data_IF_457426682434
#
_entry.id   IF_457426682434
#
_cell.length_a   1.000
_cell.length_b   1.000
_cell.length_c   1.000
_cell.angle_alpha   90.00
_cell.angle_beta   90.00
_cell.angle_gamma   90.00
#
_symmetry.space_group_name_H-M   'P 1'
#
loop_
_entity.id
_entity.type
_entity.pdbx_description
1 polymer ?
#
# COMPACT_ATOMS: atom_id res chain seq x y z
N UNK A 1 -28.39 -5.02 -7.76
CA UNK A 1 -28.48 -3.99 -7.22
C UNK A 1 -27.31 -3.37 -7.12
N UNK A 2 -27.23 -2.74 -8.02
CA UNK A 2 -25.79 -2.04 -7.67
C UNK A 2 -25.70 -1.23 -6.36
N UNK A 3 -24.49 -1.26 -5.53
CA UNK A 3 -24.54 -0.71 -4.77
C UNK A 3 -24.71 0.56 -4.61
N UNK A 4 -25.16 2.05 -4.43
CA UNK A 4 -25.20 3.11 -4.66
C UNK A 4 -24.09 3.65 -4.05
N UNK A 5 -23.69 3.38 -2.69
CA UNK A 5 -22.26 3.91 -2.06
C UNK A 5 -21.15 3.29 -2.89
N UNK A 6 -21.02 2.20 -3.85
CA UNK A 6 -19.91 1.87 -4.08
C UNK A 6 -19.58 3.14 -5.23
N UNK A 7 -20.81 3.29 -6.12
CA UNK A 7 -21.08 4.13 -7.26
C UNK A 7 -20.59 5.60 -7.21
N UNK A 8 -20.75 5.88 -5.86
CA UNK A 8 -20.39 6.96 -5.48
C UNK A 8 -19.39 7.52 -5.19
N UNK A 9 -18.37 6.02 -4.26
CA UNK A 9 -17.01 6.35 -3.98
C UNK A 9 -16.26 6.58 -5.65
N UNK A 10 -16.77 5.44 -5.97
CA UNK A 10 -16.29 5.17 -7.89
C UNK A 10 -16.17 6.89 -8.55
N UNK A 11 -17.18 7.24 -8.96
CA UNK A 11 -17.23 8.38 -8.98
C UNK A 11 -16.44 9.61 -8.64
N UNK A 12 -15.68 9.51 -7.79
CA UNK A 12 -14.86 10.02 -7.15
C UNK A 12 -13.16 9.96 -7.53
N UNK A 13 -13.01 8.20 -8.18
CA UNK A 13 -11.75 8.67 -8.28
C UNK A 13 -11.85 8.02 -9.69
N UNK A 14 -12.83 8.10 -10.83
CA UNK A 14 -13.03 7.85 -11.87
C UNK A 14 -12.12 8.53 -13.10
N UNK A 15 -11.61 10.06 -12.46
CA UNK A 15 -10.69 10.71 -13.55
C UNK A 15 -9.18 10.06 -13.59
N UNK A 16 -9.17 9.40 -12.69
CA UNK A 16 -7.78 8.62 -12.09
C UNK A 16 -7.50 7.13 -12.73
N UNK A 17 -8.54 6.40 -13.08
CA UNK A 17 -8.43 5.36 -12.98
C UNK A 17 -7.94 4.74 -14.18
N UNK A 18 -7.75 5.33 -15.58
CA UNK A 18 -7.40 4.53 -16.52
C UNK A 18 -6.06 4.04 -16.30
N UNK A 19 -5.06 4.53 -16.01
CA UNK A 19 -3.90 3.51 -15.70
C UNK A 19 -3.84 2.35 -14.79
N UNK A 20 -4.75 2.36 -13.64
CA UNK A 20 -5.07 1.43 -12.88
C UNK A 20 -6.33 0.21 -13.64
N UNK A 21 -7.14 0.77 -14.32
CA UNK A 21 -7.78 -0.52 -15.39
C UNK A 21 -6.89 -1.09 -16.58
N UNK A 22 -5.77 -0.20 -17.13
CA UNK A 22 -4.68 -1.04 -17.76
C UNK A 22 -3.84 -1.69 -17.05
N UNK A 23 -3.54 -1.65 -15.93
CA UNK A 23 -2.84 -2.74 -15.02
C UNK A 23 -3.75 -3.66 -14.67
N UNK A 24 -5.10 -3.28 -14.21
CA UNK A 24 -5.81 -4.74 -14.22
C UNK A 24 -6.29 -5.20 -15.30
N UNK A 25 -6.84 -5.08 -16.60
CA UNK A 25 -7.08 -5.50 -17.42
C UNK A 25 -5.25 -6.60 -18.21
N UNK A 26 -4.45 -6.05 -18.07
CA UNK A 26 -3.04 -6.78 -18.01
C UNK A 26 -3.20 -7.90 -17.29
N UNK A 27 -3.28 -7.71 -16.05
CA UNK A 27 -3.51 -8.58 -14.82
C UNK A 27 -4.38 -10.24 -15.55
N UNK A 28 -5.71 -9.55 -15.84
CA UNK A 28 -7.07 -10.21 -16.57
C UNK A 28 -6.25 -11.05 -17.74
N UNK A 29 -6.03 -10.50 -18.71
CA UNK A 29 -5.43 -11.12 -20.06
C UNK A 29 -3.92 -12.17 -19.47
N UNK A 30 -3.42 -11.98 -18.86
CA UNK A 30 -1.94 -13.00 -17.74
C UNK A 30 -2.67 -14.52 -17.76
N UNK A 31 -3.59 -13.96 -16.69
CA UNK A 31 -4.79 -14.80 -16.04
C UNK A 31 -5.66 -15.58 -16.16
N UNK A 32 -6.56 -14.73 -17.37
CA UNK A 32 -7.97 -15.11 -17.30
C UNK A 32 -8.97 -14.70 -16.03
N UNK A 33 -8.41 -13.73 -15.26
CA UNK A 33 -9.77 -13.49 -13.99
C UNK A 33 -9.63 -11.87 -13.70
N UNK A 34 -11.02 -11.42 -14.07
CA UNK A 34 -11.15 -10.38 -13.94
C UNK A 34 -10.90 -9.47 -12.08
N UNK A 35 -10.42 -8.08 -12.50
CA UNK A 35 -10.73 -7.39 -11.44
C UNK A 35 -11.66 -6.57 -10.89
N UNK A 36 -12.69 -6.73 -10.36
CA UNK A 36 -13.06 -5.73 -10.17
C UNK A 36 -13.03 -4.48 -8.96
N UNK A 37 -12.23 -3.46 -9.80
CA UNK A 37 -11.67 -2.14 -8.88
C UNK A 37 -12.43 -1.36 -8.10
N UNK A 38 -13.94 -1.68 -8.07
CA UNK A 38 -14.96 -0.79 -7.17
C UNK A 38 -15.04 -1.61 -5.95
N UNK A 39 -15.34 -3.05 -5.99
CA UNK A 39 -14.66 -4.32 -4.70
C UNK A 39 -13.27 -3.65 -4.76
N UNK A 40 -12.49 -3.86 -5.19
CA UNK A 40 -11.13 -3.50 -4.67
C UNK A 40 -10.65 -2.58 -3.87
N UNK A 41 -10.91 -1.65 -4.27
CA UNK A 41 -10.91 0.01 -4.38
C UNK A 41 -11.86 0.27 -2.36
N UNK A 42 -13.07 0.12 -2.79
CA UNK A 42 -13.99 0.10 -1.87
C UNK A 42 -15.04 -0.74 -1.10
N UNK A 43 -14.88 -1.78 -1.41
CA UNK A 43 -15.46 -2.73 -0.10
C UNK A 43 -15.20 -2.86 1.60
N UNK A 44 -13.30 -1.94 1.32
CA UNK A 44 -13.51 -1.84 3.07
C UNK A 44 -14.58 -0.64 3.34
N UNK A 45 -14.47 0.68 2.94
CA UNK A 45 -14.89 1.49 3.44
C UNK A 45 -16.89 1.26 3.37
N UNK A 46 -17.50 0.82 2.61
CA UNK A 46 -18.74 0.19 2.37
C UNK A 46 -18.75 -0.48 3.72
N UNK A 47 -17.94 -1.78 4.12
CA UNK A 47 -18.42 -2.34 4.88
C UNK A 47 -18.46 -1.95 6.49
N UNK A 48 -16.87 -0.77 6.15
CA UNK A 48 -17.00 -0.26 7.66
C UNK A 48 -17.77 1.12 7.92
N UNK A 49 -18.99 0.82 6.90
CA UNK A 49 -19.77 2.25 6.87
C UNK A 49 -18.81 3.50 6.87
N UNK A 50 -18.12 3.86 5.94
CA UNK A 50 -17.70 4.82 6.11
C UNK A 50 -17.90 6.17 4.61
N UNK A 51 -17.61 7.72 5.68
CA UNK A 51 -18.30 8.23 4.70
C UNK A 51 -16.89 9.04 3.27
N UNK A 52 -17.77 9.64 2.80
CA UNK A 52 -16.59 10.41 1.68
C UNK A 52 -15.61 11.35 2.64
N UNK A 53 -13.91 11.33 2.63
CA UNK A 53 -13.41 12.06 3.10
C UNK A 53 -12.82 13.58 2.68
N UNK A 54 -12.33 14.52 3.75
CA UNK A 54 -12.40 15.75 3.16
C UNK A 54 -11.14 16.11 3.52
N UNK A 55 -10.47 17.33 4.35
CA UNK A 55 -9.46 17.42 4.95
C UNK A 55 -8.91 16.15 6.15
N UNK A 56 -9.55 15.06 6.32
CA UNK A 56 -9.45 14.39 7.25
C UNK A 56 -9.80 13.01 6.45
N UNK A 57 -9.13 11.94 6.18
CA UNK A 57 -8.69 10.44 6.12
C UNK A 57 -10.28 9.73 6.53
N UNK A 58 -10.64 9.24 5.67
CA UNK A 58 -12.31 8.44 5.91
C UNK A 58 -12.09 7.36 6.79
N UNK A 59 -11.02 7.25 7.76
CA UNK A 59 -11.12 6.43 8.97
C UNK A 59 -10.54 7.24 9.95
N UNK A 60 -10.27 8.69 9.52
CA UNK A 60 -10.45 9.47 10.60
C UNK A 60 -8.82 10.04 11.03
N UNK A 61 -7.98 8.88 10.82
CA UNK A 61 -6.78 8.97 11.31
C UNK A 61 -5.25 9.96 10.55
N UNK A 62 -5.41 10.39 9.02
CA UNK A 62 -4.47 11.25 8.62
C UNK A 62 -5.83 12.04 7.99
N UNK A 63 -4.75 13.79 8.59
CA UNK A 63 -5.38 14.58 8.57
C UNK A 63 -4.09 15.93 7.46
N UNK A 64 -4.69 16.58 6.53
CA UNK A 64 -4.61 17.57 5.15
C UNK A 64 -4.43 18.90 6.48
N UNK A 65 -3.10 19.15 6.83
CA UNK A 65 -2.59 20.28 7.41
C UNK A 65 -2.48 21.43 6.62
N UNK A 66 -2.76 22.84 6.82
CA UNK A 66 -2.16 23.97 6.08
C UNK A 66 -1.22 24.32 6.08
N UNK A 67 0.00 24.75 5.87
CA UNK A 67 0.67 25.27 6.06
C UNK A 67 1.30 26.36 5.45
N UNK A 68 2.08 27.52 5.57
CA UNK A 68 2.55 28.61 5.16
C UNK A 68 3.05 28.94 3.33
N UNK A 69 3.70 27.17 3.27
CA UNK A 69 3.74 27.10 1.90
C UNK A 69 3.22 25.84 1.26
N UNK A 70 1.64 25.56 1.73
CA UNK A 70 0.93 24.33 1.44
C UNK A 70 0.50 23.53 2.00
N UNK A 71 1.04 22.05 2.12
CA UNK A 71 0.10 21.37 2.91
C UNK A 71 1.13 20.24 3.31
N UNK A 72 0.79 19.95 4.68
CA UNK A 72 1.34 18.48 5.43
C UNK A 72 -0.03 17.49 5.53
N UNK A 73 0.52 16.30 5.00
CA UNK A 73 -0.46 15.07 5.51
C UNK A 73 -0.11 14.87 6.57
N UNK A 74 -0.49 14.82 7.87
CA UNK A 74 0.12 14.22 9.14
C UNK A 74 -0.62 12.39 9.46
N UNK A 75 -0.27 11.57 9.56
CA UNK A 75 -0.95 10.39 9.98
C UNK A 75 -0.77 9.90 11.09
N UNK A 76 -2.01 9.92 11.79
CA UNK A 76 -1.86 9.22 13.79
C UNK A 76 -2.33 8.08 13.56
N UNK A 77 -2.03 6.94 12.26
CA UNK A 77 -2.78 5.94 12.57
C UNK A 77 -2.66 4.93 13.82
N UNK A 78 -1.67 4.83 14.62
CA UNK A 78 -1.40 3.80 15.94
C UNK A 78 -1.79 4.64 17.05
N UNK A 79 -1.53 3.89 18.16
CA UNK A 79 -1.65 4.77 19.41
C UNK A 79 -0.30 5.66 19.77
N UNK A 80 0.49 4.76 19.62
CA UNK A 80 2.07 5.65 19.65
C UNK A 80 2.12 6.77 18.94
N UNK A 81 1.93 7.23 17.53
CA UNK A 81 1.40 8.16 17.14
C UNK A 81 0.64 9.23 18.02
N UNK A 82 -0.43 8.96 18.23
CA UNK A 82 -1.39 10.09 19.47
C UNK A 82 -0.24 10.10 20.41
N UNK A 83 -0.02 9.29 21.09
CA UNK A 83 0.77 9.52 21.79
C UNK A 83 2.16 10.08 22.10
N UNK A 84 2.74 10.15 20.75
CA UNK A 84 3.58 10.98 20.09
C UNK A 84 4.00 12.79 19.75
N UNK A 85 2.64 12.80 19.87
CA UNK A 85 2.02 13.88 19.09
C UNK A 85 2.37 15.59 20.25
N UNK A 86 2.26 15.46 21.84
CA UNK A 86 3.30 16.83 22.46
C UNK A 86 4.88 16.57 21.79
N UNK A 87 5.45 15.59 21.77
CA UNK A 87 6.67 15.51 20.92
C UNK A 87 6.82 16.74 19.57
N UNK A 88 5.71 15.94 18.72
CA UNK A 88 5.80 17.06 17.54
C UNK A 88 5.37 18.08 17.58
N UNK A 89 4.75 18.82 18.66
CA UNK A 89 3.85 19.95 19.14
C UNK A 89 5.64 20.80 19.38
N UNK A 90 6.58 19.93 20.15
CA UNK A 90 7.20 20.53 20.57
C UNK A 90 8.55 20.91 20.14
N UNK A 91 8.50 19.44 19.01
CA UNK A 91 9.75 20.26 17.72
C UNK A 91 9.10 21.12 16.63
N UNK A 92 7.85 21.40 16.74
CA UNK A 92 7.35 22.70 15.43
C UNK A 92 7.54 24.37 16.61
N UNK A 93 7.99 23.85 17.55
CA UNK A 93 7.97 25.50 18.38
C UNK A 93 6.66 25.58 18.46
N UNK A 94 5.85 24.70 18.93
CA UNK A 94 4.28 25.32 19.65
C UNK A 94 3.80 24.70 20.88
N UNK A 95 3.19 25.14 21.49
CA UNK A 95 2.52 24.55 22.84
C UNK A 95 1.81 23.66 22.62
N UNK A 96 2.02 22.29 23.35
CA UNK A 96 0.70 21.27 23.71
C UNK A 96 -0.61 21.70 24.27
N UNK A 97 -1.23 22.20 23.35
CA UNK A 97 -2.87 22.75 23.29
C UNK A 97 -3.88 22.21 22.36
N UNK A 98 -4.90 21.98 22.91
CA UNK A 98 -6.20 21.50 21.99
C UNK A 98 -6.25 22.41 20.66
N UNK A 99 -6.38 21.34 19.60
CA UNK A 99 -5.72 22.27 18.19
C UNK A 99 -4.09 22.58 17.94
N UNK A 100 -3.78 22.35 18.89
CA UNK A 100 -1.78 22.61 18.70
C UNK A 100 -1.67 22.03 17.80
N UNK A 101 -1.54 20.80 16.83
CA UNK A 101 -1.15 20.59 15.59
C UNK A 101 -1.43 21.54 14.74
N UNK A 102 -2.63 21.37 14.45
CA UNK A 102 -3.17 22.39 13.46
C UNK A 102 -2.41 23.84 13.13
N UNK A 103 -2.25 24.31 14.46
CA UNK A 103 -2.02 25.77 14.73
C UNK A 103 -0.36 26.00 14.65
N UNK A 104 0.15 24.91 14.93
CA UNK A 104 1.68 24.62 14.55
C UNK A 104 2.20 24.61 12.99
N UNK A 105 1.25 23.60 12.23
CA UNK A 105 1.55 23.27 10.99
C UNK A 105 0.88 24.87 10.34
N UNK A 106 0.11 25.38 10.41
CA UNK A 106 0.00 26.28 10.01
C UNK A 106 0.95 28.04 9.68
N UNK A 107 2.05 28.14 10.88
CA UNK A 107 2.49 28.98 11.55
C UNK A 107 4.08 28.34 10.65
N UNK A 108 4.25 27.19 10.51
CA UNK A 108 4.96 26.67 9.85
C UNK A 108 5.63 26.38 8.00
N UNK A 109 6.56 25.77 7.93
CA UNK A 109 6.77 25.35 6.51
C UNK A 109 5.86 23.81 6.34
N UNK A 110 5.18 22.95 5.16
CA UNK A 110 4.74 21.75 5.02
C UNK A 110 5.96 20.70 5.51
N UNK A 111 7.32 21.28 4.81
CA UNK A 111 8.63 20.08 5.45
C UNK A 111 8.74 20.17 6.34
N UNK A 112 8.93 21.07 7.33
CA UNK A 112 9.13 20.87 8.43
C UNK A 112 8.50 19.97 9.62
N UNK A 113 6.88 20.46 9.19
CA UNK A 113 5.86 19.17 10.09
C UNK A 113 6.47 17.93 9.75
N UNK A 114 6.86 17.71 8.15
CA UNK A 114 6.83 16.25 7.85
C UNK A 114 7.79 15.17 8.31
N UNK A 115 8.77 16.51 8.55
CA UNK A 115 10.34 15.76 9.25
C UNK A 115 10.23 15.72 10.38
N UNK A 116 9.83 16.38 10.92
CA UNK A 116 9.16 16.23 12.33
C UNK A 116 8.71 15.00 12.90
N UNK A 117 7.14 15.26 12.49
CA UNK A 117 6.41 13.70 12.49
C UNK A 117 7.70 12.24 11.91
N UNK A 118 8.35 12.80 11.06
CA UNK A 118 9.02 11.31 10.55
C UNK A 118 10.47 10.85 11.31
N UNK A 119 11.27 11.89 12.48
CA UNK A 119 11.65 12.02 13.71
C UNK A 119 10.94 11.51 14.25
N UNK A 120 10.02 11.38 15.00
CA UNK A 120 9.41 10.36 15.83
C UNK A 120 8.34 8.91 15.19
N UNK A 121 9.02 8.96 14.06
CA UNK A 121 7.95 7.69 13.44
C UNK A 121 6.63 7.93 12.85
N UNK A 122 5.94 8.91 13.24
CA UNK A 122 4.94 9.33 12.46
C UNK A 122 4.87 9.25 10.94
N UNK A 123 4.11 8.76 9.88
CA UNK A 123 3.58 8.70 8.75
C UNK A 123 3.09 10.56 8.54
N UNK A 124 4.16 10.55 7.67
CA UNK A 124 3.64 11.94 7.09
C UNK A 124 3.89 12.00 5.41
N UNK A 125 3.38 13.14 4.80
CA UNK A 125 3.84 13.53 3.39
C UNK A 125 3.67 14.99 3.34
N UNK A 126 4.47 15.79 2.28
CA UNK A 126 4.29 16.63 1.53
C UNK A 126 3.25 16.36 0.17
N UNK A 127 1.97 17.08 0.14
CA UNK A 127 1.39 16.32 -1.45
C UNK A 127 2.33 16.60 -2.65
N UNK A 128 2.25 15.37 -3.27
CA UNK A 128 2.97 15.10 -4.87
C UNK A 128 4.50 15.08 -4.72
N UNK A 129 5.16 15.19 -3.10
CA UNK A 129 6.36 14.56 -2.86
C UNK A 129 6.96 13.27 -3.48
N UNK A 130 6.01 12.33 -3.67
CA UNK A 130 6.94 11.24 -4.63
C UNK A 130 6.35 11.20 -6.36
N UNK A 131 5.72 12.66 -6.46
CA UNK A 131 5.66 12.41 -7.88
C UNK A 131 6.92 12.45 -8.93
N UNK A 132 7.32 11.83 -10.05
CA UNK A 132 8.54 11.58 -10.69
C UNK A 132 9.54 10.91 -10.20
N UNK A 133 9.81 10.72 -8.84
CA UNK A 133 10.73 10.33 -8.40
C UNK A 133 10.73 8.74 -8.43
N UNK A 134 10.08 7.84 -8.83
CA UNK A 134 10.49 6.24 -9.27
C UNK A 134 9.23 5.35 -9.97
N UNK A 135 9.55 4.79 -10.74
CA UNK A 135 8.32 4.16 -11.10
C UNK A 135 7.41 3.05 -10.03
N UNK A 136 6.38 2.81 -10.25
CA UNK A 136 5.79 1.99 -9.48
C UNK A 136 5.77 0.85 -9.00
N UNK A 137 6.86 0.15 -10.08
CA UNK A 137 7.05 -1.27 -10.34
C UNK A 137 8.60 -1.18 -10.39
N UNK A 138 9.76 -1.41 -9.70
CA UNK A 138 11.03 -1.66 -10.09
C UNK A 138 11.13 -3.20 -9.94
N UNK A 139 11.74 -3.81 -10.98
CA UNK A 139 12.11 -5.10 -10.58
C UNK A 139 13.79 -5.45 -11.07
N UNK A 140 14.22 -5.78 -9.87
CA UNK A 140 15.91 -6.41 -9.84
C UNK A 140 15.98 -7.77 -10.20
N UNK A 141 16.96 -8.46 -11.12
CA UNK A 141 17.17 -9.94 -10.70
C UNK A 141 18.68 -10.46 -10.14
N UNK A 142 17.64 -11.75 -9.32
CA UNK A 142 18.77 -12.12 -8.51
C UNK A 142 19.10 -13.46 -8.56
N UNK A 143 17.72 -14.56 -9.81
CA UNK A 143 17.74 -15.65 -9.98
C UNK A 143 17.29 -15.87 -11.36
N UNK A 144 17.85 -16.51 -12.04
CA UNK A 144 17.42 -17.38 -13.65
C UNK A 144 15.56 -17.74 -13.82
N UNK A 145 15.69 -17.13 -15.41
CA UNK A 145 14.54 -17.39 -15.66
C UNK A 145 14.03 -18.83 -16.02
N UNK A 146 13.10 -19.63 -15.69
CA UNK A 146 12.54 -20.94 -16.23
C UNK A 146 11.26 -20.90 -16.58
N UNK A 147 11.45 -21.26 -17.68
CA UNK A 147 9.70 -21.69 -18.76
C UNK A 147 9.64 -22.86 -17.77
N UNK A 148 8.26 -22.58 -16.71
CA UNK A 148 7.71 -23.12 -15.41
C UNK A 148 6.69 -24.38 -16.38
N UNK A 149 6.84 -25.58 -16.01
CA UNK A 149 5.37 -26.36 -16.33
C UNK A 149 4.83 -26.13 -16.05
N UNK A 150 3.22 -26.64 -16.19
CA UNK A 150 1.66 -26.03 -15.95
C UNK A 150 1.61 -26.87 -14.50
N UNK A 151 2.01 -26.16 -13.63
CA UNK A 151 2.15 -26.31 -11.86
C UNK A 151 1.70 -25.39 -10.98
N UNK A 152 0.71 -26.11 -9.98
CA UNK A 152 0.39 -24.98 -8.80
C UNK A 152 1.09 -24.44 -8.54
N UNK A 153 1.11 -22.72 -8.18
CA UNK A 153 1.74 -21.48 -7.91
C UNK A 153 1.62 -21.55 -6.17
N UNK A 154 2.65 -21.95 -5.67
CA UNK A 154 2.69 -21.61 -4.26
C UNK A 154 2.97 -20.40 -3.75
N UNK A 155 2.28 -19.36 -3.13
CA UNK A 155 2.48 -18.50 -2.69
C UNK A 155 2.40 -18.13 -0.76
N UNK A 156 3.25 -18.07 -0.06
CA UNK A 156 3.79 -17.32 0.98
C UNK A 156 3.37 -16.36 1.15
N UNK A 157 2.85 -15.59 2.07
CA UNK A 157 2.18 -14.24 1.99
C UNK A 157 2.36 -14.35 3.69
N UNK A 158 3.71 -12.97 3.96
CA UNK A 158 4.10 -12.32 5.23
C UNK A 158 3.29 -11.11 5.25
N UNK A 159 2.50 -10.66 4.55
CA UNK A 159 2.10 -9.06 4.10
C UNK A 159 0.84 -9.20 5.22
N UNK A 160 0.54 -8.00 5.99
CA UNK A 160 -0.30 -7.58 6.56
C UNK A 160 -1.47 -6.36 6.07
N UNK A 161 -2.63 -5.75 6.58
CA UNK A 161 -3.27 -4.70 5.91
C UNK A 161 -3.79 -4.98 4.83
N UNK A 162 -4.06 -4.37 4.09
CA UNK A 162 -4.36 -4.28 2.73
C UNK A 162 -3.88 -4.85 1.23
N UNK A 163 -2.96 -4.01 1.37
CA UNK A 163 -2.14 -4.07 -0.18
C UNK A 163 -1.40 -5.47 -0.71
N UNK A 164 -0.55 -5.77 0.40
CA UNK A 164 -0.30 -7.06 0.15
C UNK A 164 -1.64 -8.49 0.21
N UNK A 165 -1.99 -8.33 0.87
CA UNK A 165 -3.55 -9.05 0.75
C UNK A 165 -3.74 -9.68 -0.31
N UNK A 166 -4.40 -8.05 -0.73
CA UNK A 166 -4.82 -7.83 -1.82
C UNK A 166 -4.05 -8.69 -3.12
N UNK A 167 -3.00 -8.68 -3.49
CA UNK A 167 -2.00 -9.08 -4.37
C UNK A 167 -2.43 -10.47 -3.96
N UNK A 168 -2.18 -11.15 -2.73
CA UNK A 168 -1.95 -12.32 -2.66
C UNK A 168 -3.80 -13.12 -3.23
N UNK A 169 -4.82 -12.54 -2.51
CA UNK A 169 -5.83 -12.16 -2.98
C UNK A 169 -6.18 -12.75 -4.67
N UNK A 170 -5.55 -11.69 -5.05
CA UNK A 170 -5.89 -12.13 -7.02
C UNK A 170 -5.11 -13.33 -7.41
N UNK A 171 -4.08 -13.49 -7.21
CA UNK A 171 -3.58 -14.70 -7.68
C UNK A 171 -3.98 -16.00 -7.07
N UNK A 172 -4.29 -15.49 -5.35
CA UNK A 172 -4.96 -16.91 -5.23
C UNK A 172 -6.73 -17.11 -6.33
N UNK A 173 -7.29 -16.29 -6.55
CA UNK A 173 -8.10 -15.87 -7.24
C UNK A 173 -7.97 -16.85 -8.77
N UNK A 174 -6.69 -16.49 -9.13
CA UNK A 174 -5.62 -17.20 -10.58
C UNK A 174 -5.50 -18.17 -10.30
N UNK A 175 -5.71 -19.09 -9.22
CA UNK A 175 -5.31 -20.77 -9.13
C UNK A 175 -4.18 -20.32 -8.30
N UNK A 176 -3.59 -19.87 -7.84
CA UNK A 176 -2.13 -19.69 -6.63
C UNK A 176 -2.69 -20.65 -5.35
N UNK A 177 -1.96 -21.59 -4.97
CA UNK A 177 -1.76 -21.54 -3.66
C UNK A 177 -1.66 -20.44 -2.18
N UNK A 178 -2.14 -20.32 -1.93
CA UNK A 178 -2.01 -19.49 -0.77
C UNK A 178 -2.00 -19.45 0.51
N UNK A 179 -0.81 -19.48 1.21
CA UNK A 179 -0.43 -19.50 2.92
C UNK A 179 -0.08 -18.12 3.15
N UNK A 180 -1.21 -17.86 4.10
CA UNK A 180 -0.65 -16.97 4.56
C UNK A 180 -0.40 -17.20 6.08
N UNK A 181 0.90 -16.54 6.12
CA UNK A 181 1.65 -16.74 7.14
C UNK A 181 1.74 -15.28 8.50
N UNK A 182 1.57 -15.53 9.62
CA UNK A 182 1.55 -14.52 10.55
C UNK A 182 1.98 -15.30 12.46
N UNK A 183 2.64 -14.20 12.89
CA UNK A 183 2.97 -14.42 14.44
C UNK A 183 1.69 -14.50 15.30
N UNK A 184 1.50 -14.95 16.12
CA UNK A 184 0.82 -14.81 17.35
C UNK A 184 0.51 -13.34 18.04
N UNK A 185 2.06 -12.72 18.17
CA UNK A 185 2.10 -11.47 18.47
C UNK A 185 2.24 -10.05 17.79
N UNK A 186 2.11 -10.64 16.33
CA UNK A 186 1.90 -9.89 15.40
C UNK A 186 0.68 -9.92 14.38
N UNK A 187 -0.14 -10.38 14.44
CA UNK A 187 -1.43 -10.54 13.98
C UNK A 187 -1.72 -9.73 12.34
N UNK A 188 -2.34 -10.31 11.33
CA UNK A 188 -2.70 -9.27 10.48
C UNK A 188 -3.79 -7.90 11.07
N UNK A 189 -3.38 -6.68 10.63
CA UNK A 189 -3.69 -6.03 11.30
C UNK A 189 -5.50 -5.79 10.67
N UNK A 190 -5.82 -6.20 9.51
CA UNK A 190 -6.95 -6.62 9.73
C UNK A 190 -8.09 -7.21 10.14
N UNK A 191 -7.44 -8.19 10.53
CA UNK A 191 -8.15 -8.43 11.61
C UNK A 191 -9.30 -7.90 12.38
N UNK A 192 -8.57 -6.68 12.88
CA UNK A 192 -9.47 -5.95 14.04
C UNK A 192 -9.62 -4.73 13.14
N UNK A 193 -10.09 -4.56 11.93
CA UNK A 193 -11.09 -4.09 11.03
C UNK A 193 -12.37 -4.51 11.05
N UNK A 194 -13.35 -4.62 9.81
CA UNK A 194 -14.26 -5.31 10.06
C UNK A 194 -13.92 -6.89 9.59
N UNK A 195 -14.89 -7.66 10.47
CA UNK A 195 -14.23 -9.08 10.08
C UNK A 195 -14.83 -9.30 8.86
N UNK A 196 -16.26 -8.57 8.12
CA UNK A 196 -15.87 -9.77 6.64
C UNK A 196 -14.83 -9.22 5.53
N UNK A 197 -14.23 -7.82 6.04
CA UNK A 197 -13.45 -7.05 4.88
C UNK A 197 -11.93 -8.48 4.96
N UNK A 198 -11.88 -8.44 6.45
CA UNK A 198 -10.29 -9.58 6.78
C UNK A 198 -10.70 -11.29 5.72
N UNK A 199 -12.34 -11.53 6.14
CA UNK A 199 -12.47 -13.13 4.87
C UNK A 199 -12.30 -12.62 4.04
N UNK A 200 -13.11 -11.17 3.59
CA UNK A 200 -13.07 -11.17 1.82
C UNK A 200 -11.68 -11.35 1.70
N UNK A 201 -10.29 -10.77 2.12
CA UNK A 201 -9.32 -10.73 1.87
C UNK A 201 -8.41 -11.84 1.65
N UNK A 202 -8.75 -13.05 2.68
CA UNK A 202 -8.36 -14.19 2.69
C UNK A 202 -8.66 -15.40 2.76
N UNK A 203 -10.13 -15.09 1.82
CA UNK A 203 -10.89 -15.98 1.37
C UNK A 203 -10.18 -17.01 0.70
N UNK A 204 -10.68 -18.11 0.72
CA UNK A 204 -9.44 -19.13 0.26
C UNK A 204 -8.18 -19.64 0.28
N UNK A 205 -7.55 -18.72 1.30
CA UNK A 205 -6.05 -19.04 1.78
C UNK A 205 -5.80 -20.03 2.81
N UNK A 206 -5.02 -20.64 2.83
CA UNK A 206 -4.25 -21.23 3.88
C UNK A 206 -3.82 -20.76 4.97
N UNK A 207 -4.15 -20.55 6.13
CA UNK A 207 -3.38 -20.09 7.38
C UNK A 207 -2.05 -20.62 8.21
N UNK A 208 -1.42 -20.52 8.50
CA UNK A 208 -0.61 -20.13 9.90
C UNK A 208 0.14 -19.35 10.27
N UNK A 209 -0.19 -19.72 11.87
CA UNK A 209 0.00 -18.61 13.22
C UNK A 209 1.67 -19.65 13.31
N UNK A 210 2.70 -19.23 13.09
CA UNK A 210 3.59 -19.38 13.85
C UNK A 210 4.48 -18.43 14.61
N UNK A 211 5.30 -18.93 15.93
CA UNK A 211 6.30 -17.81 16.06
C UNK A 211 7.63 -17.87 15.08
N UNK A 212 8.09 -16.31 14.87
CA UNK A 212 9.13 -16.21 13.70
C UNK A 212 10.58 -16.39 14.63
N UNK A 213 10.81 -17.50 15.22
CA UNK A 213 12.05 -17.80 15.64
C UNK A 213 12.86 -17.43 14.59
N UNK A 214 14.59 -17.28 14.56
CA UNK A 214 15.26 -17.58 13.23
C UNK A 214 15.86 -19.17 12.91
N UNK A 215 14.95 -19.28 11.62
CA UNK A 215 15.63 -20.39 10.61
C UNK A 215 13.84 -21.49 10.90
N UNK A 216 12.98 -20.95 11.63
CA UNK A 216 11.43 -21.19 11.82
C UNK A 216 10.65 -21.50 10.55
N UNK A 217 10.70 -20.47 9.33
CA UNK A 217 10.45 -20.02 8.28
C UNK A 217 11.29 -21.02 7.32
N UNK A 218 12.17 -21.22 7.21
CA UNK A 218 12.90 -21.42 6.35
C UNK A 218 12.07 -22.48 5.14
N UNK A 219 11.81 -23.78 5.77
CA UNK A 219 11.15 -24.47 4.90
C UNK A 219 9.91 -24.11 4.26
N UNK A 220 9.11 -23.34 4.82
CA UNK A 220 7.90 -22.95 4.25
C UNK A 220 8.14 -21.89 3.33
N UNK A 221 9.37 -21.17 3.25
CA UNK A 221 9.77 -20.15 2.44
C UNK A 221 10.61 -20.90 1.07
N UNK A 222 11.05 -22.13 1.88
CA UNK A 222 11.78 -23.34 0.71
C UNK A 222 10.86 -23.51 -0.47
N UNK A 223 9.76 -23.99 -0.14
CA UNK A 223 8.70 -24.59 -1.04
C UNK A 223 8.23 -23.77 -2.03
N UNK A 224 7.79 -22.20 -1.67
CA UNK A 224 7.04 -21.16 -2.01
C UNK A 224 7.83 -20.76 -3.96
N UNK A 225 7.07 -20.67 -4.23
CA UNK A 225 7.48 -20.08 -5.66
C UNK A 225 7.53 -18.75 -6.08
N UNK A 226 6.16 -18.19 -4.99
CA UNK A 226 6.14 -16.45 -4.87
C UNK A 226 6.16 -16.18 -3.32
N UNK A 227 6.95 -15.32 -2.72
CA UNK A 227 7.02 -14.64 -1.08
C UNK A 227 6.32 -13.56 -1.32
N UNK A 228 5.36 -12.69 -0.77
CA UNK A 228 4.52 -11.40 -0.66
C UNK A 228 5.06 -10.74 0.63
N UNK A 229 5.72 -9.61 0.88
CA UNK A 229 5.51 -8.79 1.66
C UNK A 229 5.24 -7.37 1.89
N UNK A 230 4.94 -7.37 2.94
CA UNK A 230 4.64 -5.51 2.95
C UNK A 230 4.99 -5.01 4.08
N UNK A 231 6.38 -5.38 4.39
CA UNK A 231 7.39 -4.73 5.37
C UNK A 231 8.54 -4.21 5.37
N UNK A 232 8.86 -3.49 6.10
CA UNK A 232 10.49 -2.77 6.19
C UNK A 232 11.42 -4.25 5.82
N UNK A 233 12.36 -4.18 4.70
CA UNK A 233 12.93 -5.27 4.20
C UNK A 233 14.14 -5.73 5.44
N UNK A 234 14.05 -4.59 6.22
CA UNK A 234 15.14 -5.43 7.52
C UNK A 234 14.41 -6.26 8.00
N UNK A 235 12.79 -6.09 8.17
CA UNK A 235 12.33 -7.02 9.23
C UNK A 235 12.30 -8.49 8.69
N UNK A 236 12.20 -9.43 7.77
CA UNK A 236 12.19 -10.16 7.24
C UNK A 236 13.95 -10.38 6.92
N UNK A 237 14.92 -10.05 6.80
CA UNK A 237 16.18 -10.07 6.88
C UNK A 237 16.92 -10.18 8.38
N UNK A 238 16.36 -9.92 9.98
CA UNK A 238 16.60 -10.07 10.94
C UNK A 238 16.07 -11.98 11.13
N UNK A 239 15.32 -12.15 10.53
CA UNK A 239 14.87 -13.68 10.95
C UNK A 239 15.66 -14.65 9.79
N UNK A 240 16.58 -14.38 9.09
CA UNK A 240 17.53 -14.76 8.13
C UNK A 240 17.12 -15.19 6.72
N UNK A 241 15.90 -14.68 6.58
CA UNK A 241 15.16 -14.63 5.23
C UNK A 241 15.35 -13.24 4.35
N UNK A 242 16.22 -13.89 2.89
CA UNK A 242 16.75 -12.86 2.12
C UNK A 242 16.49 -12.86 0.70
N UNK A 243 15.33 -11.74 0.01
CA UNK A 243 15.04 -12.05 -1.06
C UNK A 243 16.22 -12.78 -2.29
N UNK A 244 17.26 -11.99 -2.25
CA UNK A 244 18.16 -12.35 -3.19
C UNK A 244 18.88 -13.90 -3.42
N UNK A 245 18.44 -14.69 -1.92
CA UNK A 245 19.07 -16.09 -1.71
C UNK A 245 18.09 -16.78 -2.11
N UNK A 246 16.56 -16.68 -1.57
CA UNK A 246 15.75 -16.88 -2.15
C UNK A 246 15.29 -17.45 -3.76
N UNK A 247 15.74 -15.94 -4.23
CA UNK A 247 15.56 -16.07 -5.79
C UNK A 247 16.75 -16.69 -6.58
N UNK A 248 18.23 -16.35 -5.52
CA UNK A 248 19.21 -17.40 -6.00
C UNK A 248 18.78 -18.89 -6.01
N UNK A 249 18.09 -19.15 -4.99
CA UNK A 249 18.29 -21.26 -5.02
C UNK A 249 17.73 -21.71 -5.98
N UNK A 250 16.51 -20.90 -6.34
CA UNK A 250 15.82 -22.01 -7.83
C UNK A 250 15.44 -20.96 -8.55
N UNK A 251 15.52 -21.32 -9.96
CA UNK A 251 14.78 -20.77 -10.88
C UNK A 251 13.54 -20.21 -10.90
N UNK A 252 12.96 -19.26 -11.55
CA UNK A 252 11.60 -19.08 -11.92
C UNK A 252 10.56 -18.63 -10.56
N UNK A 253 11.50 -18.36 -9.60
CA UNK A 253 11.16 -17.82 -7.97
C UNK A 253 10.51 -16.38 -8.46
N UNK A 254 9.76 -15.56 -7.42
CA UNK A 254 9.47 -13.95 -7.43
C UNK A 254 9.53 -13.73 -6.26
N UNK A 255 10.07 -12.88 -5.63
CA UNK A 255 9.68 -12.35 -4.48
C UNK A 255 8.57 -10.65 -4.79
N UNK A 256 8.04 -10.23 -3.65
CA UNK A 256 6.98 -9.01 -4.05
C UNK A 256 7.13 -8.31 -2.45
N UNK A 257 7.73 -7.41 -2.53
CA UNK A 257 8.22 -6.15 -1.40
C UNK A 257 7.46 -4.82 -2.24
N UNK A 258 6.09 -5.08 -0.80
CA UNK A 258 5.70 -4.01 -1.40
C UNK A 258 6.15 -2.56 -0.02
N UNK A 259 6.17 -1.59 -0.02
CA UNK A 259 6.70 -0.84 0.92
C UNK A 259 6.23 0.77 0.49
N UNK A 260 6.26 2.10 1.61
CA UNK A 260 5.53 2.73 1.38
C UNK A 260 6.31 4.29 0.28
N UNK A 261 7.45 3.74 0.23
CA UNK A 261 8.24 4.69 -0.68
C UNK A 261 9.65 4.29 -1.68
N UNK A 262 9.59 2.92 -1.72
CA UNK A 262 10.09 1.81 -2.41
C UNK A 262 11.06 1.31 -1.41
N UNK A 263 11.72 0.12 -2.06
CA UNK A 263 12.43 -1.32 -1.40
C UNK A 263 13.92 -0.41 -0.25
N UNK A 264 14.75 0.60 -1.05
CA UNK A 264 15.46 1.09 -0.62
C UNK A 264 15.29 2.50 0.55
N UNK A 265 14.30 2.59 0.97
CA UNK A 265 13.50 3.49 1.73
C UNK A 265 12.88 3.42 2.91
N UNK A 266 13.43 3.80 3.94
CA UNK A 266 13.06 3.30 5.35
C UNK A 266 11.77 3.74 6.06
N UNK A 267 11.29 4.39 5.58
CA UNK A 267 10.20 5.96 5.59
C UNK A 267 8.80 4.74 5.74
N UNK A 268 7.82 4.78 6.90
CA UNK A 268 6.68 3.99 6.62
C UNK A 268 5.79 5.26 6.67
N UNK A 269 4.59 3.92 5.31
CA UNK A 269 3.19 4.92 4.77
C UNK A 269 2.37 4.09 5.35
N UNK A 270 1.00 4.45 5.40
CA UNK A 270 -0.52 3.95 4.96
C UNK A 270 -0.80 4.34 3.83
N UNK A 271 -2.05 4.18 3.18
CA UNK A 271 -2.81 4.27 2.12
C UNK A 271 -2.54 5.85 1.83
N UNK A 272 -3.34 6.17 3.04
CA UNK A 272 -3.71 7.80 3.14
C UNK A 272 -2.40 8.53 3.07
N UNK A 273 -1.86 9.02 3.33
CA UNK A 273 -0.33 9.22 3.44
C UNK A 273 0.76 9.15 2.53
N UNK A 274 0.36 7.43 1.89
CA UNK A 274 0.75 7.46 0.83
C UNK A 274 -0.19 8.01 -0.80
N UNK A 275 -0.95 8.26 -0.46
CA UNK A 275 -1.79 8.65 -1.73
C UNK A 275 -1.31 10.38 -1.41
N UNK A 276 -1.10 11.04 -0.52
CA UNK A 276 -1.41 12.19 -0.82
C UNK A 276 0.78 12.31 -1.29
N UNK A 277 1.07 11.67 -0.84
CA UNK A 277 2.62 11.60 -1.38
C UNK A 277 2.65 11.64 -2.86
N UNK A 278 1.91 10.86 -3.35
CA UNK A 278 1.86 10.42 -4.58
C UNK A 278 1.12 11.38 -5.74
N UNK A 279 0.21 13.09 -4.70
CA UNK A 279 -0.24 13.37 -5.59
C UNK A 279 -1.92 12.36 -5.89
N UNK A 280 -2.13 11.33 -5.61
CA UNK A 280 -3.72 11.44 -5.62
C UNK A 280 -4.85 11.48 -4.71
N UNK A 281 -4.58 13.27 -4.92
CA UNK A 281 -6.11 13.87 -3.55
C UNK A 281 -6.99 14.38 -4.80
N UNK A 282 -8.21 14.63 -3.86
CA UNK A 282 -8.88 15.75 -4.75
C UNK A 282 -8.85 17.14 -4.39
N UNK A 283 -9.38 18.19 -4.96
CA UNK A 283 -9.43 19.29 -4.40
C UNK A 283 -11.24 19.75 -4.02
N UNK A 284 -11.42 20.60 -2.92
CA UNK A 284 -12.77 21.46 -2.63
C UNK A 284 -13.04 22.43 -3.65
N UNK A 285 -14.07 23.15 -3.28
CA UNK A 285 -14.37 24.22 -4.60
C UNK A 285 -13.17 25.75 -4.03
N UNK A 286 -12.55 25.60 -2.94
CA UNK A 286 -11.37 26.71 -2.70
C UNK A 286 -10.22 26.01 -3.36
N UNK A 287 -10.42 24.84 -4.10
CA UNK A 287 -8.67 24.48 -4.57
C UNK A 287 -7.87 24.11 -4.01
N UNK A 288 -8.66 23.87 -2.19
CA UNK A 288 -7.68 23.06 -0.84
C UNK A 288 -7.85 21.55 -1.06
N UNK A 289 -6.55 20.84 -1.13
CA UNK A 289 -6.46 19.49 -1.36
C UNK A 289 -7.59 18.41 0.08
N UNK A 290 -8.21 17.03 -0.82
CA UNK A 290 -8.92 16.44 -0.14
C UNK A 290 -8.45 14.85 -0.73
N UNK A 291 -8.96 14.44 0.69
CA UNK A 291 -8.78 13.02 0.05
C UNK A 291 -9.50 12.93 -0.60
N UNK A 292 -9.70 11.79 -1.82
CA UNK A 292 -10.29 11.07 -2.98
C UNK A 292 -11.28 9.83 -2.07
N UNK A 293 -10.75 9.22 -1.11
CA UNK A 293 -10.94 7.54 -1.56
C UNK A 293 -10.69 6.65 0.59
N UNK A 294 -10.42 5.85 0.38
CA UNK A 294 -10.19 5.26 1.61
C UNK A 294 -8.79 4.34 1.65
N UNK A 295 -7.75 5.15 1.98
CA UNK A 295 -6.52 4.89 1.97
C UNK A 295 -5.76 3.84 0.76
N UNK A 296 -6.86 5.00 -0.61
CA UNK A 296 -6.75 4.35 -1.86
C UNK A 296 -4.90 3.78 -2.24
N UNK A 297 -3.78 4.49 -1.66
CA UNK A 297 -2.84 3.52 -2.16
C UNK A 297 -2.76 1.86 -2.09
N UNK A 298 -3.21 1.76 -0.63
CA UNK A 298 -3.52 0.37 -0.47
C UNK A 298 -4.06 -0.60 -1.72
N UNK A 299 -5.05 0.06 -1.91
CA UNK A 299 -5.68 -1.34 -3.12
C UNK A 299 -5.42 -0.93 -4.15
N UNK A 300 -4.89 0.15 -4.63
CA UNK A 300 -4.14 0.70 -5.82
C UNK A 300 -2.63 -0.58 -6.00
N UNK A 301 -2.12 -0.68 -4.80
CA UNK A 301 -0.96 -1.41 -4.54
C UNK A 301 -0.66 -2.81 -4.93
N UNK A 302 -1.78 -3.07 -4.35
CA UNK A 302 -2.14 -4.39 -4.15
C UNK A 302 -2.23 -5.04 -5.84
N UNK A 303 -3.19 -4.26 -6.76
CA UNK A 303 -3.17 -4.20 -8.37
C UNK A 303 -1.92 -3.91 -9.23
N UNK A 304 -1.21 -3.39 -8.72
CA UNK A 304 -0.04 -3.36 -9.18
C UNK A 304 0.95 -4.53 -9.05
N UNK A 305 0.93 -4.45 -7.81
CA UNK A 305 1.84 -5.97 -7.39
C UNK A 305 1.43 -7.36 -7.77
N UNK A 306 0.11 -7.44 -7.96
CA UNK A 306 -1.02 -8.96 -8.11
C UNK A 306 0.28 -8.86 -10.13
N UNK A 307 -0.84 -8.00 -10.47
CA UNK A 307 0.28 -7.64 -12.26
C UNK A 307 1.21 -7.90 -12.44
N UNK A 308 2.26 -7.24 -11.29
CA UNK A 308 3.50 -7.39 -11.74
C UNK A 308 4.19 -8.90 -11.12
N UNK A 309 3.68 -9.46 -10.32
CA UNK A 309 3.74 -10.76 -9.97
C UNK A 309 3.49 -11.78 -10.99
N UNK A 310 1.85 -11.50 -11.74
CA UNK A 310 1.70 -12.52 -12.36
C UNK A 310 2.20 -12.58 -14.08
N UNK A 311 2.83 -11.18 -14.34
CA UNK A 311 3.73 -11.18 -15.54
C UNK A 311 5.28 -11.47 -15.31
N UNK A 312 5.67 -11.50 -14.17
CA UNK A 312 6.60 -11.78 -13.93
C UNK A 312 7.04 -13.56 -14.33
N UNK A 313 5.99 -13.92 -13.54
CA UNK A 313 5.72 -15.35 -13.40
C UNK A 313 5.60 -15.85 -15.00
N UNK A 314 4.96 -15.24 -15.84
CA UNK A 314 4.18 -15.65 -17.35
C UNK A 314 5.73 -15.51 -18.24
N UNK A 315 6.61 -14.68 -17.48
CA UNK A 315 8.06 -13.92 -18.08
C UNK A 315 8.95 -15.48 -17.82
N UNK A 316 8.91 -16.03 -16.46
CA UNK A 316 9.90 -16.98 -16.41
C UNK A 316 10.29 -16.73 -15.17
N UNK A 317 9.91 -15.27 -13.98
CA UNK A 317 10.40 -15.38 -12.63
C UNK A 317 12.08 -14.61 -13.00
N UNK A 318 12.49 -14.79 -11.54
CA UNK A 318 13.88 -14.46 -11.25
C UNK A 318 14.24 -13.12 -10.52
N UNK A 319 12.97 -12.63 -10.57
CA UNK A 319 12.81 -10.99 -9.79
C UNK A 319 12.37 -11.18 -8.54
N UNK A 320 13.07 -9.60 -7.72
CA UNK A 320 12.85 -9.09 -7.06
C UNK A 320 11.77 -7.69 -7.74
N UNK A 321 10.30 -8.15 -7.29
CA UNK A 321 9.30 -6.85 -7.43
C UNK A 321 9.14 -5.82 -6.04
N UNK A 322 10.02 -4.96 -6.42
CA UNK A 322 9.81 -3.84 -5.60
C UNK A 322 8.94 -2.57 -5.73
N UNK A 323 7.63 -2.47 -4.98
CA UNK A 323 6.40 -1.92 -5.23
C UNK A 323 6.33 -1.04 -4.37
N UNK A 324 5.87 0.20 -4.76
CA UNK A 324 6.47 1.40 -3.68
C UNK A 324 4.78 2.55 -4.11
N UNK A 325 4.00 2.14 -2.99
CA UNK A 325 2.69 2.75 -2.75
C UNK A 325 2.49 4.08 -3.31
N UNK A 326 3.32 5.16 -2.72
CA UNK A 326 3.26 6.57 -3.06
C UNK A 326 3.51 6.66 -4.64
N UNK A 327 4.77 5.31 -5.08
CA UNK A 327 4.55 5.50 -7.14
C UNK A 327 3.84 5.45 -7.58
N UNK A 328 3.01 4.07 -7.22
CA UNK A 328 1.67 3.98 -7.31
C UNK A 328 0.49 4.78 -7.11
N UNK A 329 0.27 5.63 -5.95
CA UNK A 329 -0.45 6.32 -6.61
C UNK A 329 -0.16 8.02 -7.16
N UNK A 330 1.03 8.20 -7.48
CA UNK A 330 1.71 9.07 -8.38
C UNK A 330 1.10 8.75 -10.10
N UNK A 331 1.65 7.89 -10.40
CA UNK A 331 0.70 7.06 -11.63
C UNK A 331 -0.37 7.38 -12.30
N UNK A 332 -1.57 7.35 -10.62
CA UNK A 332 -2.92 7.55 -11.29
C UNK A 332 -3.21 9.15 -11.65
N UNK A 333 -2.25 9.89 -10.46
CA UNK A 333 -2.52 10.97 -10.45
C UNK A 333 -1.72 11.85 -11.62
N UNK A 334 -0.78 11.45 -11.78
CA UNK A 334 0.09 11.88 -13.61
C UNK A 334 -0.96 11.85 -14.92
N UNK A 335 -2.09 10.92 -14.61
CA UNK A 335 -3.08 10.93 -15.58
C UNK A 335 -3.64 12.08 -15.72
N UNK A 336 -3.89 12.98 -14.57
CA UNK A 336 -4.81 13.44 -14.91
C UNK A 336 -4.16 14.60 -15.23
N UNK A 337 -2.68 15.25 -15.60
CA UNK A 337 -1.96 16.41 -15.90
C UNK A 337 -2.12 16.30 -17.16
N UNK A 338 -2.71 14.82 -17.92
CA UNK A 338 -2.65 14.99 -19.41
C UNK A 338 -3.58 15.21 -19.85
N UNK A 339 -4.73 15.70 -19.39
CA UNK A 339 -6.20 15.52 -19.69
C UNK A 339 -7.10 16.96 -19.07
N UNK A 340 -6.43 17.65 -18.16
CA UNK A 340 -6.72 19.32 -17.95
C UNK A 340 -5.94 19.82 -19.53
N UNK A 341 -6.22 21.26 -19.73
CA UNK A 341 -5.68 22.00 -20.50
C UNK A 341 -5.07 22.99 -19.40
N UNK A 342 -3.67 23.53 -19.27
CA UNK A 342 -3.59 24.30 -18.34
C UNK A 342 -4.36 25.53 -18.75
N UNK A 343 -5.05 26.27 -17.24
CA UNK A 343 -6.08 27.56 -17.48
C UNK A 343 -5.31 28.79 -18.01
#
# INVERSE_FOLDING_TARGET
MENHVLRDWMDSVEPFLDPLADVARSFTDLTGVPVDLSTALFLRAQLAGLERPGRTSANGSCHLLQATDGWAAVNLARPDDLAAVPALLALLGSPDEPEGLRAAVRGGKAADAVEGARLLGITAAVPGSAQGVRPAVHAERFGERCTRAKTEIRIVDFSALWAGPLCARLLGLAGARVLKVESATRPDGARFGTPAFYRWLHDGHDNLVVDFAPGALDEIVAEADVVIEASRPRALRRLGLRAEEFLAARPGRVWVGITGYGRENDRIAFGDDASVAGGLTGYDPNGDPVFLGDALADPVTGVFAAQAAARSLAEGGGELLCVSMAACAATLADARTRVQPPC
#
